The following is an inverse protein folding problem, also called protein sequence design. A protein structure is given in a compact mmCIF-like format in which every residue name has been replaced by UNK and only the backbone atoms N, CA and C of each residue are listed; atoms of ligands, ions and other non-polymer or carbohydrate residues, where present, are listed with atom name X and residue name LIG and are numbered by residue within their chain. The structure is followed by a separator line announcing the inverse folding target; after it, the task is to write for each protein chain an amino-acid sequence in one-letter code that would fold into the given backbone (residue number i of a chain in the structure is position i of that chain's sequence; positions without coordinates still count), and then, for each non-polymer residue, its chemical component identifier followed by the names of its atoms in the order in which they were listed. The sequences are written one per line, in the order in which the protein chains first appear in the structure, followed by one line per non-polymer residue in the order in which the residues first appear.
data_IF_014584844381
#
_entry.id   IF_014584844381
#
_cell.length_a   1.000
_cell.length_b   1.000
_cell.length_c   1.000
_cell.angle_alpha   90.00
_cell.angle_beta   90.00
_cell.angle_gamma   90.00
#
_symmetry.space_group_name_H-M   'P 1'
#
loop_
_entity.id
_entity.type
_entity.pdbx_description
1 polymer ?
#
# COMPACT_ATOMS: atom_id res chain seq x y z
N UNK A 1 0.93 -19.04 -25.94
CA UNK A 1 -0.02 -19.00 -24.33
C UNK A 1 0.60 -19.16 -23.81
N UNK A 2 1.88 -18.53 -22.68
CA UNK A 2 2.47 -18.52 -21.69
C UNK A 2 1.63 -18.60 -20.85
N UNK A 3 0.71 -19.54 -19.78
CA UNK A 3 0.26 -18.75 -18.26
C UNK A 3 1.24 -18.38 -17.70
N UNK A 4 1.11 -17.11 -17.13
CA UNK A 4 1.87 -16.60 -15.83
C UNK A 4 1.82 -17.34 -14.67
N UNK A 5 2.61 -18.09 -14.77
CA UNK A 5 3.29 -19.04 -13.22
C UNK A 5 3.51 -17.73 -12.41
N UNK A 6 2.60 -16.94 -12.14
CA UNK A 6 3.15 -15.64 -10.91
C UNK A 6 3.69 -16.45 -9.49
N UNK A 7 4.96 -17.21 -9.95
CA UNK A 7 5.30 -17.57 -8.32
C UNK A 7 5.49 -16.78 -7.52
N UNK A 8 5.83 -17.25 -6.58
CA UNK A 8 6.42 -16.15 -5.11
C UNK A 8 7.83 -16.14 -5.01
N UNK A 9 8.73 -15.16 -5.21
CA UNK A 9 9.86 -15.15 -5.13
C UNK A 9 10.89 -13.67 -5.75
N UNK A 10 11.99 -13.85 -5.33
CA UNK A 10 12.75 -12.63 -5.96
C UNK A 10 13.33 -13.09 -7.27
N UNK A 11 13.58 -12.43 -8.17
CA UNK A 11 14.00 -12.32 -9.41
C UNK A 11 14.85 -11.25 -9.73
N UNK A 12 16.53 -11.27 -9.84
CA UNK A 12 17.18 -10.61 -10.14
C UNK A 12 17.43 -10.47 -11.79
N UNK A 13 17.03 -9.33 -12.28
CA UNK A 13 17.23 -8.75 -14.08
C UNK A 13 18.29 -8.42 -14.02
N UNK A 14 19.62 -8.59 -14.75
CA UNK A 14 20.83 -8.17 -14.96
C UNK A 14 20.98 -7.40 -16.26
N UNK A 15 20.92 -6.42 -16.70
CA UNK A 15 21.29 -6.12 -17.87
C UNK A 15 22.78 -5.24 -18.41
N UNK A 16 23.74 -5.60 -18.77
CA UNK A 16 25.04 -4.37 -18.70
C UNK A 16 24.75 -3.23 -19.40
N UNK A 17 25.45 -2.35 -18.30
CA UNK A 17 25.35 -1.19 -18.52
C UNK A 17 23.60 -0.23 -17.87
N UNK A 18 23.27 -1.09 -17.32
CA UNK A 18 21.99 -0.44 -17.09
C UNK A 18 21.93 -0.68 -15.35
N UNK A 19 21.12 -0.01 -14.42
CA UNK A 19 20.63 -0.30 -13.34
C UNK A 19 20.34 -1.85 -12.92
N UNK A 20 21.25 -2.60 -12.14
CA UNK A 20 20.74 -2.96 -11.23
C UNK A 20 18.82 -3.35 -10.86
N UNK A 21 17.76 -4.36 -11.56
CA UNK A 21 16.67 -4.34 -11.29
C UNK A 21 16.29 -5.66 -10.74
N UNK A 22 16.12 -5.39 -9.73
CA UNK A 22 15.38 -6.54 -8.24
C UNK A 22 14.02 -6.69 -8.51
N UNK A 23 13.50 -7.55 -9.19
CA UNK A 23 11.77 -8.45 -9.10
C UNK A 23 11.36 -8.75 -7.71
N UNK A 24 10.67 -8.15 -6.41
CA UNK A 24 10.22 -9.16 -5.39
C UNK A 24 8.79 -9.25 -5.43
N UNK A 25 8.64 -10.01 -4.65
CA UNK A 25 7.10 -10.45 -4.26
C UNK A 25 6.73 -10.31 -2.73
N UNK A 26 5.86 -9.89 -2.80
CA UNK A 26 5.70 -9.29 -1.15
C UNK A 26 3.99 -9.43 -0.88
N UNK A 27 3.65 -10.30 0.04
CA UNK A 27 2.66 -10.67 0.98
C UNK A 27 2.33 -9.24 1.77
N UNK A 28 1.17 -8.59 2.18
CA UNK A 28 0.98 -7.95 2.38
C UNK A 28 -0.62 -7.85 3.61
N UNK A 29 -0.69 -7.65 4.79
CA UNK A 29 -2.03 -8.14 5.69
C UNK A 29 -2.24 -6.89 6.24
N UNK A 30 -3.38 -5.82 6.08
CA UNK A 30 -4.27 -4.79 6.86
C UNK A 30 -5.19 -5.36 7.61
N UNK A 31 -4.52 -4.92 9.08
CA UNK A 31 -5.73 -5.41 10.38
C UNK A 31 -5.47 -3.83 11.30
N UNK A 32 -7.02 -4.23 11.71
CA UNK A 32 -7.22 -2.89 12.77
C UNK A 32 -6.62 -3.10 13.42
N UNK A 33 -5.64 -1.66 14.19
CA UNK A 33 -4.47 -1.76 15.16
C UNK A 33 -5.75 -1.69 16.55
N UNK A 34 -5.19 -2.42 17.55
CA UNK A 34 -5.99 -2.91 18.93
C UNK A 34 -5.74 -1.71 19.88
N UNK A 35 -4.92 -0.46 19.55
CA UNK A 35 -5.16 0.80 20.19
C UNK A 35 -6.22 1.05 20.45
N UNK A 36 -7.39 1.02 19.16
CA UNK A 36 -8.33 1.82 19.43
C UNK A 36 -9.55 1.42 20.28
N UNK A 37 -9.77 0.66 20.70
CA UNK A 37 -9.95 -0.28 21.61
C UNK A 37 -9.56 0.55 23.32
N UNK A 38 -8.23 0.99 23.62
CA UNK A 38 -7.83 2.10 24.72
C UNK A 38 -7.87 3.46 24.72
N UNK A 39 -7.68 3.78 23.26
CA UNK A 39 -7.09 5.06 23.37
C UNK A 39 -8.60 5.58 22.51
N UNK A 40 -9.20 4.96 21.20
CA UNK A 40 -10.03 5.60 20.22
C UNK A 40 -11.12 6.34 20.63
N UNK A 41 -11.05 7.86 20.79
CA UNK A 41 -12.05 9.33 21.02
C UNK A 41 -12.07 9.09 22.81
N UNK A 42 -11.40 8.41 23.35
CA UNK A 42 -11.70 8.51 24.97
C UNK A 42 -10.69 9.48 25.35
N UNK A 43 -9.81 10.30 25.00
CA UNK A 43 -9.36 11.26 25.89
C UNK A 43 -9.79 12.46 24.38
N UNK A 44 -10.07 13.23 25.16
CA UNK A 44 -11.02 14.49 24.45
C UNK A 44 -10.01 15.49 23.95
N UNK A 45 -9.68 16.05 22.71
CA UNK A 45 -8.72 16.75 22.16
C UNK A 45 -7.27 15.77 21.66
N UNK A 46 -6.93 14.75 22.76
CA UNK A 46 -5.85 14.14 22.01
C UNK A 46 -6.05 12.67 21.32
N UNK A 47 -7.42 12.58 21.25
CA UNK A 47 -7.46 11.25 20.10
C UNK A 47 -8.92 11.04 19.87
N UNK A 48 -8.87 10.50 18.25
CA UNK A 48 -9.98 10.76 16.97
C UNK A 48 -10.68 9.43 17.48
N UNK A 49 -11.74 9.35 17.32
CA UNK A 49 -12.45 8.05 17.18
C UNK A 49 -12.09 7.36 15.68
N UNK A 50 -11.46 6.40 16.05
CA UNK A 50 -11.42 5.36 14.59
C UNK A 50 -11.96 4.63 13.69
N UNK A 51 -12.18 4.69 12.39
CA UNK A 51 -13.18 3.83 11.91
C UNK A 51 -12.57 2.67 11.62
N UNK A 52 -11.08 2.09 12.05
CA UNK A 52 -11.26 1.05 11.82
C UNK A 52 -11.10 0.17 13.44
N UNK A 53 -12.18 -0.95 12.83
CA UNK A 53 -12.39 -2.27 14.04
C UNK A 53 -11.49 -2.83 14.62
N UNK A 54 -10.94 -2.77 15.50
CA UNK A 54 -9.73 -3.33 16.22
C UNK A 54 -9.53 -5.08 16.15
N UNK A 55 -8.19 -5.44 15.74
CA UNK A 55 -8.24 -6.77 14.88
C UNK A 55 -8.90 -7.82 13.99
N UNK A 56 -9.27 -6.63 13.01
CA UNK A 56 -10.13 -6.53 11.94
C UNK A 56 -9.62 -7.11 10.83
N UNK A 57 -9.69 -7.66 9.73
CA UNK A 57 -8.81 -7.68 8.36
C UNK A 57 -9.59 -7.06 7.57
N UNK A 58 -8.84 -6.34 7.24
CA UNK A 58 -8.90 -5.36 5.88
C UNK A 58 -8.84 -5.37 5.08
N UNK A 59 -7.68 -6.24 4.32
CA UNK A 59 -6.84 -7.31 3.37
C UNK A 59 -6.18 -7.84 3.47
N UNK A 60 -6.08 -9.34 3.09
CA UNK A 60 -5.36 -10.58 3.31
C UNK A 60 -4.89 -10.63 2.02
N UNK A 61 -3.60 -10.45 1.66
CA UNK A 61 -3.06 -10.45 -0.08
C UNK A 61 -3.25 -12.03 -0.29
N UNK A 62 -3.33 -13.16 0.69
CA UNK A 62 -3.26 -14.31 0.25
C UNK A 62 -4.83 -15.07 0.18
N UNK A 63 -5.90 -14.11 0.71
CA UNK A 63 -7.10 -14.39 0.00
C UNK A 63 -7.31 -13.78 -1.92
N UNK A 64 -6.68 -12.37 -1.48
CA UNK A 64 -6.70 -11.52 -2.94
C UNK A 64 -5.53 -12.33 -3.98
N UNK A 65 -5.74 -13.33 -4.18
CA UNK A 65 -4.39 -14.49 -4.88
C UNK A 65 -4.11 -14.00 -6.21
N UNK A 66 -5.49 -13.28 -7.26
CA UNK A 66 -5.87 -13.51 -8.50
C UNK A 66 -5.29 -11.75 -8.98
N UNK A 67 -5.84 -10.88 -8.37
CA UNK A 67 -6.04 -9.62 -8.34
C UNK A 67 -4.34 -9.25 -8.29
N UNK A 68 -4.06 -9.83 -6.96
CA UNK A 68 -2.44 -9.42 -6.28
C UNK A 68 -1.53 -9.83 -6.99
N UNK A 69 -1.23 -11.06 -7.00
CA UNK A 69 -0.88 -12.20 -8.47
C UNK A 69 -0.44 -11.45 -9.48
N UNK A 70 -1.38 -10.89 -10.40
CA UNK A 70 -1.50 -10.54 -11.72
C UNK A 70 -1.60 -8.95 -11.89
N UNK A 71 -1.92 -8.58 -11.16
CA UNK A 71 -2.19 -7.05 -11.40
C UNK A 71 -3.33 -6.41 -11.89
N UNK A 72 -4.14 -7.39 -12.51
CA UNK A 72 -4.94 -7.59 -13.12
C UNK A 72 -6.55 -7.19 -12.07
N UNK A 73 -7.17 -6.46 -13.12
CA UNK A 73 -7.29 -5.82 -14.28
C UNK A 73 -6.67 -4.55 -14.22
N UNK A 74 -6.04 -3.99 -13.14
CA UNK A 74 -5.66 -2.61 -12.90
C UNK A 74 -3.99 -1.94 -13.95
N UNK A 75 -3.48 -3.42 -14.31
CA UNK A 75 -2.54 -2.96 -15.35
C UNK A 75 -2.56 -2.41 -16.58
N UNK A 76 -4.30 -2.15 -17.17
CA UNK A 76 -4.31 -1.88 -17.95
C UNK A 76 -4.90 -0.10 -17.64
N UNK A 77 -4.89 0.47 -16.49
CA UNK A 77 -5.20 1.51 -16.18
C UNK A 77 -4.33 2.61 -16.68
N UNK A 78 -4.68 3.96 -17.07
CA UNK A 78 -3.52 4.98 -17.40
C UNK A 78 -2.74 5.37 -16.07
N UNK A 79 -2.71 4.79 -14.98
CA UNK A 79 -1.79 5.44 -14.25
C UNK A 79 -0.94 3.97 -13.79
N UNK A 80 -1.00 2.92 -14.60
CA UNK A 80 -0.21 1.65 -15.05
C UNK A 80 1.04 1.84 -15.64
N UNK A 81 0.31 2.73 -17.09
CA UNK A 81 1.04 2.59 -18.15
C UNK A 81 1.68 3.84 -18.49
N UNK A 82 1.71 5.26 -17.80
CA UNK A 82 1.88 6.25 -17.99
C UNK A 82 3.14 6.62 -16.64
N UNK A 83 4.33 6.56 -16.85
CA UNK A 83 5.36 6.62 -16.22
C UNK A 83 5.24 8.19 -15.56
N UNK A 84 5.49 8.32 -14.22
CA UNK A 84 5.42 9.31 -13.49
C UNK A 84 3.59 9.55 -12.74
N UNK A 85 3.01 9.06 -13.55
CA UNK A 85 1.62 8.67 -12.40
C UNK A 85 1.58 7.72 -11.33
N UNK A 86 1.00 8.31 -10.46
CA UNK A 86 0.76 7.57 -9.14
C UNK A 86 2.06 6.53 -8.95
N UNK A 87 2.95 7.53 -8.23
CA UNK A 87 4.33 6.82 -8.01
C UNK A 87 4.76 7.15 -6.24
N UNK A 88 5.54 6.20 -5.90
CA UNK A 88 5.86 6.62 -4.43
C UNK A 88 7.25 7.10 -4.64
N UNK A 89 7.43 8.53 -4.48
CA UNK A 89 8.74 9.32 -4.67
C UNK A 89 8.39 9.78 -5.81
N UNK A 90 9.64 10.02 -6.63
CA UNK A 90 9.74 10.74 -7.98
C UNK A 90 11.02 10.52 -8.47
N UNK A 91 10.95 10.06 -9.62
CA UNK A 91 12.08 9.49 -10.50
C UNK A 91 12.61 11.13 -10.94
N UNK A 92 12.45 12.44 -10.68
CA UNK A 92 13.22 13.33 -11.24
C UNK A 92 14.05 13.87 -10.16
N UNK A 93 13.17 13.60 -9.23
CA UNK A 93 14.18 13.40 -7.63
C UNK A 93 15.70 12.83 -7.43
N UNK A 94 15.36 11.43 -8.20
CA UNK A 94 16.34 10.30 -7.86
C UNK A 94 15.60 9.60 -6.74
N UNK A 95 14.48 9.79 -6.12
CA UNK A 95 14.10 9.16 -5.18
C UNK A 95 12.63 8.45 -5.19
N UNK A 96 12.95 7.51 -6.22
CA UNK A 96 12.02 6.39 -6.91
C UNK A 96 11.98 5.55 -6.18
N UNK A 97 10.75 5.19 -5.25
CA UNK A 97 10.53 4.07 -4.48
C UNK A 97 9.72 2.94 -5.23
N UNK A 98 8.93 3.15 -6.47
CA UNK A 98 8.09 2.33 -6.87
C UNK A 98 6.62 2.97 -7.42
N UNK A 99 5.82 2.24 -8.47
CA UNK A 99 4.34 2.62 -9.23
C UNK A 99 3.75 2.12 -8.03
N UNK A 100 2.30 2.75 -7.85
CA UNK A 100 1.47 2.51 -6.83
C UNK A 100 0.64 1.41 -8.11
N UNK A 101 0.25 1.00 -8.97
CA UNK A 101 -0.52 0.78 -9.68
C UNK A 101 0.31 -0.51 -10.91
N UNK A 102 0.30 -1.44 -11.41
CA UNK A 102 -1.55 -2.11 -10.51
C UNK A 102 -0.78 -2.36 -9.01
N UNK A 103 -2.04 -2.58 -8.03
CA UNK A 103 -2.07 -2.72 -6.80
C UNK A 103 -1.94 -4.27 -6.57
N UNK A 104 -0.85 -4.37 -6.95
CA UNK A 104 -0.03 -5.95 -6.78
C UNK A 104 1.14 -6.47 -5.93
N UNK A 105 1.79 -7.66 -5.58
CA UNK A 105 2.64 -7.76 -4.71
C UNK A 105 3.86 -8.26 -5.28
N UNK A 106 4.19 -7.72 -6.88
CA UNK A 106 4.98 -7.56 -7.48
C UNK A 106 6.00 -6.09 -7.47
N UNK A 107 7.33 -6.16 -7.21
CA UNK A 107 7.56 -4.35 -6.86
C UNK A 107 9.38 -4.41 -7.36
N UNK A 108 9.08 -3.95 -8.21
CA UNK A 108 10.65 -3.78 -8.86
C UNK A 108 11.63 -2.60 -8.16
N UNK A 109 12.31 -3.37 -7.38
CA UNK A 109 12.97 -2.46 -6.72
C UNK A 109 13.81 -3.17 -5.48
N UNK A 110 15.61 -2.51 -5.50
CA UNK A 110 16.74 -3.29 -5.62
C UNK A 110 16.44 -3.28 -3.80
N UNK A 111 16.05 -2.32 -3.40
CA UNK A 111 16.35 -2.45 -1.67
C UNK A 111 14.43 -3.32 -1.07
N UNK A 112 15.05 -4.00 -0.23
CA UNK A 112 13.44 -4.88 0.09
C UNK A 112 13.08 -3.99 1.31
N UNK A 113 13.15 -3.02 1.72
CA UNK A 113 12.56 -1.68 2.35
C UNK A 113 11.44 -1.07 1.71
N UNK A 114 12.38 -0.52 0.72
CA UNK A 114 11.66 0.64 -0.33
C UNK A 114 10.46 -0.65 -1.03
N UNK A 115 10.76 -1.67 -1.42
CA UNK A 115 9.86 -2.97 -1.77
C UNK A 115 8.45 -2.96 -1.00
N UNK A 116 8.63 -3.27 0.45
CA UNK A 116 7.87 -3.43 1.50
C UNK A 116 6.89 -2.29 1.53
N UNK A 117 7.41 -0.96 1.93
CA UNK A 117 6.72 0.18 1.87
C UNK A 117 5.67 0.37 0.65
N UNK A 118 6.39 0.51 -0.51
CA UNK A 118 5.46 0.25 -1.70
C UNK A 118 4.35 -0.60 -1.81
N UNK A 119 4.47 -1.77 -1.29
CA UNK A 119 3.43 -2.58 -1.57
C UNK A 119 2.66 -2.67 0.06
N UNK A 120 3.07 -2.10 1.34
CA UNK A 120 2.03 -1.27 2.30
C UNK A 120 1.48 0.30 1.83
N UNK A 121 2.16 0.66 1.12
CA UNK A 121 1.33 1.68 0.04
C UNK A 121 -0.22 1.46 -0.50
N UNK A 122 -0.05 0.37 -1.23
CA UNK A 122 -0.72 0.21 -2.64
C UNK A 122 -1.84 -0.27 -1.34
N UNK A 123 -1.53 -1.17 -0.58
CA UNK A 123 -2.83 -1.88 0.38
C UNK A 123 -3.24 -0.63 0.95
N UNK A 124 -3.02 0.11 1.36
CA UNK A 124 -3.41 1.40 2.35
C UNK A 124 -4.10 2.26 1.06
N UNK A 125 -4.05 2.21 0.15
CA UNK A 125 -4.71 2.81 -1.30
C UNK A 125 -6.17 2.04 -1.43
N UNK A 126 -5.86 0.79 -1.62
CA UNK A 126 -7.29 -0.24 -1.90
C UNK A 126 -7.40 0.05 -0.82
N UNK A 127 -7.64 0.16 0.67
CA UNK A 127 -8.67 -0.32 1.87
C UNK A 127 -9.33 1.20 1.77
N UNK A 128 -8.53 1.86 1.28
CA UNK A 128 -9.09 3.04 2.38
C UNK A 128 -10.17 4.12 0.59
N UNK A 129 -9.98 3.33 -0.27
CA UNK A 129 -11.14 3.38 -1.72
C UNK A 129 -12.15 2.78 -1.63
N UNK A 130 -13.36 2.89 -2.36
CA UNK A 130 -14.44 1.69 -2.51
C UNK A 130 -14.29 1.52 -3.85
N UNK A 131 -14.39 0.14 -4.30
CA UNK A 131 -15.06 -0.23 -5.72
C UNK A 131 -13.70 -0.77 -6.10
N UNK A 132 -12.49 -0.78 -5.39
CA UNK A 132 -11.20 -1.37 -6.19
C UNK A 132 -11.34 -2.71 -6.58
N UNK A 133 -10.31 -3.56 -7.61
CA UNK A 133 -10.67 -4.35 -7.98
C UNK A 133 -10.42 -5.93 -7.47
N UNK A 134 -10.52 -5.66 -5.97
CA UNK A 134 -9.54 -6.63 -5.01
C UNK A 134 -10.72 -7.29 -4.27
N UNK A 135 -10.42 -8.63 -3.58
CA UNK A 135 -11.41 -8.81 -2.26
C UNK A 135 -10.48 -8.44 -1.05
N UNK A 136 -11.25 -7.44 -0.59
CA UNK A 136 -10.89 -6.47 0.67
C UNK A 136 -12.61 -5.71 1.23
N UNK A 137 -11.71 -5.14 2.60
CA UNK A 137 -13.16 -4.61 3.32
C UNK A 137 -12.89 -3.18 3.28
N UNK A 138 -13.52 -2.45 2.83
CA UNK A 138 -13.14 -0.86 2.73
C UNK A 138 -13.08 -0.23 4.09
N UNK A 139 -11.88 0.26 4.39
CA UNK A 139 -11.76 1.43 5.59
C UNK A 139 -11.50 2.60 5.48
N UNK A 140 -13.08 2.79 5.36
CA UNK A 140 -13.75 4.14 5.19
C UNK A 140 -14.59 4.77 6.32
N UNK A 141 -14.52 6.02 6.57
CA UNK A 141 -15.25 6.21 7.74
C UNK A 141 -16.14 7.32 7.19
N UNK A 142 -17.14 7.39 7.97
CA UNK A 142 -18.87 8.50 7.33
C UNK A 142 -18.21 9.93 8.48
N UNK A 143 -18.63 10.84 7.37
CA UNK A 143 -18.84 11.91 8.19
C UNK A 143 -19.76 12.49 9.29
N UNK A 144 -19.60 13.00 9.86
CA UNK A 144 -20.67 13.18 11.11
C UNK A 144 -19.84 14.72 11.89
N UNK A 145 -21.07 15.22 12.43
CA UNK A 145 -20.95 16.14 13.75
C UNK A 145 -19.37 15.62 14.62
N UNK A 146 -18.56 16.60 14.90
CA UNK A 146 -17.32 16.21 15.55
C UNK A 146 -16.56 15.22 15.05
N UNK A 147 -16.53 14.45 13.85
CA UNK A 147 -16.21 13.50 12.97
C UNK A 147 -15.71 13.89 11.98
N UNK A 148 -14.49 13.96 11.18
CA UNK A 148 -13.96 14.30 10.16
C UNK A 148 -12.79 13.35 10.06
N UNK A 149 -13.25 12.38 9.48
CA UNK A 149 -12.36 11.02 8.96
C UNK A 149 -11.43 11.05 7.71
N UNK A 150 -10.07 11.29 7.74
CA UNK A 150 -9.66 10.81 6.56
C UNK A 150 -9.67 10.97 4.97
N UNK A 151 -9.08 11.84 4.28
CA UNK A 151 -9.38 11.02 2.73
C UNK A 151 -8.60 9.83 2.29
N UNK A 152 -8.79 9.01 1.19
CA UNK A 152 -8.13 8.15 1.04
C UNK A 152 -6.80 8.17 0.50
N UNK A 153 -5.95 7.57 1.17
CA UNK A 153 -4.27 7.23 1.06
C UNK A 153 -4.16 7.88 -0.29
N UNK A 154 -2.99 8.97 -0.18
CA UNK A 154 -2.49 9.75 -1.50
C UNK A 154 -1.14 9.50 -0.90
N UNK A 155 -0.16 9.08 -2.31
CA UNK A 155 1.47 9.23 -2.04
C UNK A 155 1.85 10.48 -2.22
N UNK A 156 3.11 10.93 -2.15
CA UNK A 156 3.60 12.13 -1.55
C UNK A 156 3.40 13.55 -1.12
N UNK A 157 2.29 13.12 -0.21
CA UNK A 157 1.50 14.41 0.34
C UNK A 157 1.96 14.97 1.59
N UNK A 158 3.61 14.36 1.40
CA UNK A 158 4.04 14.67 3.47
C UNK A 158 2.99 14.22 4.07
N UNK A 159 2.70 15.12 5.10
CA UNK A 159 2.04 14.81 6.47
C UNK A 159 0.35 14.91 6.19
N UNK A 160 0.36 15.61 5.49
CA UNK A 160 -1.09 16.16 4.79
C UNK A 160 -2.42 15.27 4.97
N UNK A 161 -2.08 14.01 4.53
CA UNK A 161 -2.73 12.72 4.00
C UNK A 161 -2.78 11.43 5.20
N UNK A 162 -1.82 10.78 5.66
CA UNK A 162 -1.73 10.41 6.05
C UNK A 162 0.06 9.96 6.35
N UNK A 163 0.09 9.26 7.58
CA UNK A 163 1.74 9.06 8.33
C UNK A 163 1.96 7.65 8.31
N UNK A 164 3.37 7.26 7.97
CA UNK A 164 4.35 5.92 8.16
C UNK A 164 4.94 6.17 9.73
N UNK A 165 4.73 5.21 10.31
CA UNK A 165 5.04 5.14 11.16
C UNK A 165 5.97 4.07 11.64
N UNK A 166 7.34 3.39 12.16
CA UNK A 166 8.18 2.61 12.01
C UNK A 166 7.74 1.66 13.67
N UNK A 167 7.72 0.40 13.27
CA UNK A 167 6.98 -0.50 13.91
C UNK A 167 7.98 -0.49 15.20
N UNK A 168 8.96 -0.57 15.53
CA UNK A 168 10.19 -0.41 16.00
C UNK A 168 10.84 0.11 16.50
N UNK A 169 11.25 0.95 18.37
CA UNK A 169 12.05 2.31 18.01
C UNK A 169 12.98 2.03 17.48
N UNK A 170 14.03 3.39 17.15
CA UNK A 170 15.24 3.38 16.79
C UNK A 170 16.35 3.25 18.62
N UNK A 171 16.79 1.97 18.75
CA UNK A 171 17.55 1.79 20.20
C UNK A 171 18.80 2.93 19.85
N UNK A 172 18.75 4.02 20.22
CA UNK A 172 20.15 4.93 20.32
C UNK A 172 21.08 4.51 20.92
#
# INVERSE_FOLDING_TARGET
MTGLMAGGGNHTIQVAGERRTRLRFKYVDAIGHPATILIGGQIPGYSCRSAATPLMPYFLSTLDTVAWRSGLPESFYPEALIPGQRELGSQMTGNLWGNIYPHAGFVTQVDDDKAAAVVAQRVADIITRTGQPHVYQPLTGQRADGYWPPGSVKENTGTRNHQWQRLSPTLL
#
